data_IF_736367702908
#
_entry.id   IF_736367702908
#
_cell.length_a   1.000
_cell.length_b   1.000
_cell.length_c   1.000
_cell.angle_alpha   90.00
_cell.angle_beta   90.00
_cell.angle_gamma   90.00
#
_symmetry.space_group_name_H-M   'P 1'
#
loop_
_entity.id
_entity.type
_entity.pdbx_description
1 polymer ?
#
# COMPACT_ATOMS: atom_id res chain seq x y z
N UNK A 1 20.09 4.96 -5.94
CA UNK A 1 19.84 6.90 -5.34
C UNK A 1 20.83 7.17 -4.78
N UNK A 2 20.80 8.60 -4.27
CA UNK A 2 21.32 9.13 -3.20
C UNK A 2 20.45 9.23 -2.43
N UNK A 3 21.01 9.36 -0.76
CA UNK A 3 20.49 8.92 0.87
C UNK A 3 19.33 9.88 0.50
N UNK A 4 19.65 11.17 -0.42
CA UNK A 4 18.06 11.92 0.30
C UNK A 4 17.13 11.71 -0.69
N UNK A 5 17.16 11.41 -1.68
CA UNK A 5 16.73 10.32 -2.79
C UNK A 5 15.81 9.12 -2.20
N UNK A 6 16.48 8.36 -1.72
CA UNK A 6 15.74 7.29 -0.35
C UNK A 6 15.01 8.17 0.51
N UNK A 7 15.58 8.88 1.35
CA UNK A 7 14.81 9.07 2.49
C UNK A 7 13.62 10.26 2.05
N UNK A 8 13.30 10.47 0.58
CA UNK A 8 11.97 11.15 0.25
C UNK A 8 11.62 9.76 -0.19
N UNK A 9 11.81 8.99 -1.02
CA UNK A 9 10.98 7.78 -1.42
C UNK A 9 10.53 7.07 -0.37
N UNK A 10 10.74 6.86 0.54
CA UNK A 10 10.90 6.24 1.96
C UNK A 10 9.72 7.01 2.55
N UNK A 11 9.37 8.58 2.62
CA UNK A 11 8.74 9.20 2.94
C UNK A 11 6.91 9.04 2.81
N UNK A 12 7.22 9.47 0.58
CA UNK A 12 6.08 9.05 0.06
C UNK A 12 5.09 7.84 0.33
N UNK A 13 5.93 6.60 0.60
CA UNK A 13 5.71 5.30 0.82
C UNK A 13 4.45 5.09 2.11
N UNK A 14 5.49 6.12 3.23
CA UNK A 14 4.37 5.81 4.00
C UNK A 14 3.34 6.96 4.33
N UNK A 15 3.36 7.52 3.05
CA UNK A 15 1.95 8.67 3.45
C UNK A 15 1.12 7.50 2.18
N UNK A 16 1.07 6.76 1.32
CA UNK A 16 0.58 6.26 0.75
C UNK A 16 0.36 5.11 1.10
N UNK A 17 1.08 4.34 1.88
CA UNK A 17 0.77 3.19 2.88
C UNK A 17 -0.28 3.61 4.50
N UNK A 18 -0.34 4.80 5.00
CA UNK A 18 -1.27 5.39 5.91
C UNK A 18 -2.88 5.91 5.14
N UNK A 19 -2.62 6.17 3.89
CA UNK A 19 -3.82 6.80 3.34
C UNK A 19 -4.40 5.17 2.69
N UNK A 20 -3.66 4.19 2.61
CA UNK A 20 -4.65 2.77 1.72
C UNK A 20 -4.87 2.31 3.10
N UNK A 21 -4.52 2.25 4.33
CA UNK A 21 -4.82 1.77 5.72
C UNK A 21 -6.53 2.42 5.90
N UNK A 22 -6.07 3.85 6.01
CA UNK A 22 -7.35 4.82 6.44
C UNK A 22 -8.23 4.68 5.44
N UNK A 23 -8.89 4.10 4.15
CA UNK A 23 -9.87 4.16 3.05
C UNK A 23 -9.91 2.98 3.54
N UNK A 24 -9.03 1.71 3.34
CA UNK A 24 -9.55 -0.13 4.32
C UNK A 24 -10.52 0.37 5.36
N UNK A 25 -9.92 0.68 6.19
CA UNK A 25 -11.02 1.73 7.36
C UNK A 25 -12.20 2.26 7.48
N UNK A 26 -12.09 3.50 6.58
CA UNK A 26 -13.46 3.98 6.25
C UNK A 26 -14.23 2.85 5.74
N UNK A 27 -14.03 2.26 4.55
CA UNK A 27 -14.94 1.35 3.60
C UNK A 27 -15.49 0.02 4.25
N UNK A 28 -14.67 -0.92 4.97
CA UNK A 28 -14.85 -1.77 5.17
C UNK A 28 -16.17 -2.56 5.94
N UNK A 29 -16.54 -1.56 6.68
CA UNK A 29 -17.86 -1.90 7.12
C UNK A 29 -19.01 -1.84 5.85
N UNK A 30 -19.33 -1.49 5.20
CA UNK A 30 -19.73 -1.06 3.55
C UNK A 30 -19.57 -2.97 2.69
N UNK A 31 -18.72 -3.49 3.22
CA UNK A 31 -18.29 -4.69 2.05
C UNK A 31 -17.83 -5.71 2.98
N UNK A 32 -19.07 -6.13 3.81
CA UNK A 32 -19.17 -7.41 4.30
C UNK A 32 -18.37 -8.32 4.08
N UNK A 33 -18.52 -8.75 2.08
CA UNK A 33 -18.04 -9.77 1.97
C UNK A 33 -16.73 -10.21 1.46
N UNK A 34 -16.05 -8.97 1.47
CA UNK A 34 -14.52 -8.51 1.67
C UNK A 34 -13.87 -7.86 3.09
N UNK A 35 -14.86 -7.82 3.66
CA UNK A 35 -14.05 -7.24 5.20
C UNK A 35 -12.72 -8.20 5.69
N UNK A 36 -13.17 -9.03 5.40
CA UNK A 36 -11.68 -10.05 5.83
C UNK A 36 -10.63 -9.64 4.81
N UNK A 37 -10.73 -9.41 3.76
CA UNK A 37 -9.70 -9.30 2.50
C UNK A 37 -9.16 -7.81 3.12
N UNK A 38 -10.12 -6.90 2.92
CA UNK A 38 -9.50 -5.63 2.99
C UNK A 38 -8.96 -5.31 4.63
N UNK A 39 -9.45 -5.99 5.88
CA UNK A 39 -8.88 -6.10 7.29
C UNK A 39 -7.25 -6.96 6.64
N UNK A 40 -7.55 -8.08 5.69
CA UNK A 40 -5.70 -8.80 5.78
C UNK A 40 -4.86 -7.43 4.75
N UNK A 41 -5.29 -6.51 3.85
CA UNK A 41 -4.60 -5.80 3.33
C UNK A 41 -4.18 -4.58 3.91
N UNK A 42 -5.03 -4.34 4.99
CA UNK A 42 -4.88 -3.07 6.07
C UNK A 42 -3.82 -3.48 6.62
N UNK A 43 -3.77 -5.08 7.33
CA UNK A 43 -2.73 -5.47 7.94
C UNK A 43 -1.30 -5.84 7.70
N UNK A 44 -0.88 -5.42 6.65
CA UNK A 44 -0.17 -6.31 5.01
C UNK A 44 0.69 -4.47 5.18
N UNK A 45 -0.39 -3.45 4.50
CA UNK A 45 -0.53 -2.32 4.46
C UNK A 45 0.67 -1.49 5.54
N UNK A 46 0.23 -2.32 6.98
CA UNK A 46 0.77 -1.30 8.31
C UNK A 46 2.30 -2.29 8.49
N UNK A 47 2.54 -3.63 8.35
CA UNK A 47 3.84 -4.05 8.44
C UNK A 47 4.76 -3.05 7.28
N UNK A 48 4.16 -2.90 5.87
CA UNK A 48 4.83 -2.04 5.08
C UNK A 48 5.68 -0.41 5.70
N UNK A 49 4.37 -0.07 6.30
CA UNK A 49 4.15 1.36 6.94
C UNK A 49 5.23 0.94 8.14
N UNK A 50 5.25 0.46 9.22
CA UNK A 50 5.82 0.25 10.13
C UNK A 50 7.29 0.00 9.79
N UNK A 51 7.79 -0.69 8.69
CA UNK A 51 8.74 -1.04 8.12
C UNK A 51 9.69 -0.34 7.85
N UNK A 52 8.89 0.98 6.63
CA UNK A 52 9.68 1.86 6.03
C UNK A 52 9.60 3.18 7.09
N UNK A 53 8.72 3.35 8.12
CA UNK A 53 9.43 4.20 9.84
C UNK A 53 10.13 3.54 10.17
N UNK A 54 10.21 2.41 10.42
CA UNK A 54 11.76 2.55 10.95
C UNK A 54 13.12 2.55 10.52
N UNK A 55 13.07 2.48 9.06
CA UNK A 55 13.88 2.98 7.65
C UNK A 55 14.11 4.31 8.04
N UNK A 56 13.30 4.95 7.60
CA UNK A 56 13.35 6.23 8.07
C UNK A 56 13.73 6.74 8.94
N UNK A 57 13.26 6.61 10.28
CA UNK A 57 13.95 6.47 11.63
C UNK A 57 15.45 6.41 11.57
N UNK A 58 16.10 5.30 11.29
CA UNK A 58 17.36 5.00 11.20
C UNK A 58 17.97 5.80 10.17
N UNK A 59 17.76 5.98 8.93
CA UNK A 59 18.57 7.31 7.90
C UNK A 59 18.50 8.67 8.75
N UNK A 60 17.26 9.22 9.45
CA UNK A 60 17.42 10.54 9.96
C UNK A 60 18.47 10.47 11.42
N UNK A 61 18.48 9.43 11.55
CA UNK A 61 19.15 9.55 13.33
C UNK A 61 20.83 9.58 12.88
N UNK A 62 21.11 8.61 11.63
CA UNK A 62 22.61 8.23 11.86
C UNK A 62 22.64 8.23 10.21
N UNK A 63 22.40 9.52 9.60
CA UNK A 63 22.60 9.70 8.14
C UNK A 63 23.83 9.73 7.59
N UNK A 64 24.77 10.08 8.46
CA UNK A 64 26.53 9.69 7.79
C UNK A 64 26.65 8.65 8.23
N UNK A 65 26.40 7.54 8.87
CA UNK A 65 26.73 5.94 9.04
C UNK A 65 26.14 5.30 7.74
N UNK A 66 25.34 6.01 7.68
CA UNK A 66 24.46 5.24 6.47
C UNK A 66 24.97 5.54 5.05
N UNK A 67 25.36 6.76 5.09
CA UNK A 67 25.99 7.12 3.63
C UNK A 67 27.38 6.34 3.44
N UNK A 68 27.91 5.78 4.20
CA UNK A 68 29.09 4.98 4.59
C UNK A 68 29.13 3.34 4.34
N UNK A 69 27.75 3.22 4.72
CA UNK A 69 27.55 1.60 4.34
C UNK A 69 26.49 1.47 3.27
N UNK A 70 26.03 2.75 3.03
CA UNK A 70 25.53 2.58 1.45
C UNK A 70 26.16 2.02 0.42
N UNK A 71 26.51 0.84 -0.04
CA UNK A 71 27.38 0.15 -1.59
C UNK A 71 26.14 0.31 -2.28
N UNK A 72 27.22 0.45 -3.76
CA UNK A 72 25.89 0.50 -4.85
C UNK A 72 24.82 -1.01 -4.73
N UNK A 73 25.46 -2.07 -4.42
CA UNK A 73 24.89 -3.34 -4.40
C UNK A 73 23.20 -3.10 -3.52
N UNK A 74 23.48 -2.28 -2.07
CA UNK A 74 23.03 -2.37 -1.18
C UNK A 74 21.35 -1.05 -1.83
N UNK A 75 22.44 -0.22 -2.01
CA UNK A 75 21.20 0.91 -2.85
C UNK A 75 20.71 0.35 -4.11
N UNK A 76 21.15 -0.68 -5.09
CA UNK A 76 20.11 -0.73 -5.87
C UNK A 76 19.10 -2.03 -5.28
N UNK A 77 19.51 -2.65 -4.34
CA UNK A 77 18.04 -3.73 -3.93
C UNK A 77 17.41 -2.22 -3.01
N UNK A 78 17.62 -1.49 -2.09
CA UNK A 78 16.66 -0.55 -1.68
C UNK A 78 15.85 -0.31 -2.74
N UNK A 79 16.57 0.69 -3.63
CA UNK A 79 15.72 0.91 -5.07
C UNK A 79 14.95 -0.06 -5.28
N UNK A 80 15.32 -1.64 -5.97
CA UNK A 80 14.49 -2.20 -6.13
C UNK A 80 13.46 -2.33 -5.13
N UNK A 81 13.41 -2.69 -4.01
CA UNK A 81 12.46 -3.06 -3.16
C UNK A 81 11.35 -1.65 -2.99
N UNK A 82 11.91 0.09 -2.81
CA UNK A 82 11.03 0.61 -2.73
C UNK A 82 10.13 0.54 -4.17
N UNK A 83 11.00 0.92 -5.02
CA UNK A 83 10.07 0.92 -6.72
C UNK A 83 8.95 -0.02 -6.44
N UNK A 84 9.01 -1.89 -5.99
CA UNK A 84 8.23 -2.22 -5.89
C UNK A 84 6.94 -2.20 -4.75
N UNK A 85 7.32 -1.60 -3.67
CA UNK A 85 6.81 -0.91 -2.87
C UNK A 85 5.50 0.24 -3.67
N UNK A 86 6.29 1.35 -4.17
CA UNK A 86 5.83 1.78 -5.04
C UNK A 86 4.43 1.63 -5.79
N UNK A 87 4.85 1.30 -6.67
CA UNK A 87 4.11 0.02 -8.01
C UNK A 87 3.14 -0.59 -6.77
N UNK A 88 3.33 -1.29 -6.29
CA UNK A 88 1.87 -2.31 -5.40
C UNK A 88 0.80 -1.49 -4.74
N UNK A 89 1.25 -0.71 -3.99
CA UNK A 89 0.71 0.77 -2.82
C UNK A 89 -0.03 1.42 -4.06
N UNK A 90 1.09 1.98 -4.93
CA UNK A 90 -0.29 3.10 -5.81
C UNK A 90 -1.44 2.39 -6.76
N UNK A 91 -0.75 0.82 -7.06
CA UNK A 91 -2.66 0.20 -7.79
C UNK A 91 -3.11 0.17 -6.59
N UNK A 92 -2.99 -0.33 -5.72
CA UNK A 92 -3.57 -0.38 -4.35
C UNK A 92 -4.64 0.55 -4.47
N UNK A 93 -3.68 1.74 -4.55
CA UNK A 93 -4.78 3.13 -3.54
C UNK A 93 -5.66 3.21 -5.32
N UNK A 94 -5.22 3.19 -6.43
CA UNK A 94 -6.02 3.25 -7.48
C UNK A 94 -7.09 2.33 -7.26
N UNK A 95 -7.38 1.19 -7.00
CA UNK A 95 -8.48 -0.04 -6.82
C UNK A 95 -9.54 0.19 -5.46
N UNK A 96 -8.99 1.00 -4.49
CA UNK A 96 -9.75 0.94 -3.86
C UNK A 96 -10.25 2.57 -3.92
N UNK A 97 -9.75 3.49 -4.42
CA UNK A 97 -10.69 4.69 -5.28
C UNK A 97 -12.14 4.38 -6.05
N UNK A 98 -11.32 3.25 -6.78
CA UNK A 98 -12.63 2.54 -7.82
C UNK A 98 -13.64 1.97 -6.80
N UNK A 99 -13.35 1.38 -5.97
CA UNK A 99 -14.37 0.81 -4.84
C UNK A 99 -15.19 2.01 -4.05
N UNK A 100 -14.26 3.31 -3.58
CA UNK A 100 -15.24 4.02 -2.74
C UNK A 100 -15.93 4.54 -3.96
N UNK A 101 -15.66 5.26 -5.41
CA UNK A 101 -16.20 6.01 -6.50
C UNK A 101 -17.41 4.52 -7.05
N UNK A 102 -17.37 3.91 -6.99
CA UNK A 102 -18.40 2.94 -7.12
C UNK A 102 -19.65 2.58 -6.32
N UNK A 103 -19.24 2.89 -5.15
CA UNK A 103 -20.25 2.94 -4.28
C UNK A 103 -21.14 4.04 -3.86
N UNK A 104 -20.38 5.66 -4.29
CA UNK A 104 -21.25 6.62 -4.28
C UNK A 104 -22.03 6.80 -5.56
N UNK A 105 -22.56 6.00 -6.40
CA UNK A 105 -23.53 6.03 -8.17
C UNK A 105 -24.83 5.20 -7.64
N UNK A 106 -26.07 6.03 -7.33
CA UNK A 106 -27.46 5.53 -7.29
C UNK A 106 -27.62 4.08 -6.74
N UNK A 107 -28.47 4.26 -5.73
CA UNK A 107 -29.43 3.57 -4.52
C UNK A 107 -30.53 2.13 -5.55
N UNK A 108 -30.10 2.56 -6.67
CA UNK A 108 -31.50 1.75 -7.63
C UNK A 108 -30.76 0.38 -8.32
N UNK A 109 -29.92 -0.19 -8.13
CA UNK A 109 -29.13 -1.04 -8.80
C UNK A 109 -28.69 -2.23 -8.15
N UNK A 110 -29.03 -2.93 -7.50
CA UNK A 110 -28.71 -4.13 -6.57
C UNK A 110 -28.04 -5.56 -7.08
N UNK A 111 -28.60 -5.49 -8.29
CA UNK A 111 -27.98 -7.05 -8.69
C UNK A 111 -26.46 -6.72 -9.88
N UNK A 112 -26.35 -5.84 -10.64
CA UNK A 112 -24.99 -5.80 -11.35
C UNK A 112 -23.30 -5.57 -10.10
N UNK A 113 -24.29 -5.32 -9.07
CA UNK A 113 -23.25 -5.16 -7.81
C UNK A 113 -22.47 -6.59 -7.49
N UNK A 114 -23.22 -7.21 -6.90
CA UNK A 114 -22.85 -8.39 -6.65
C UNK A 114 -22.04 -9.48 -7.60
N UNK A 115 -22.60 -8.90 -8.68
CA UNK A 115 -21.31 -9.69 -9.70
C UNK A 115 -20.09 -8.87 -10.14
N UNK A 116 -19.85 -7.56 -9.50
CA UNK A 116 -19.11 -6.55 -9.94
C UNK A 116 -18.00 -6.88 -8.76
N UNK A 117 -18.76 -7.02 -7.32
CA UNK A 117 -18.15 -7.48 -6.09
C UNK A 117 -17.60 -8.74 -5.84
N UNK A 118 -17.92 -9.70 -6.61
CA UNK A 118 -17.28 -10.73 -7.08
C UNK A 118 -16.09 -10.98 -7.64
N UNK A 119 -16.05 -10.10 -8.61
CA UNK A 119 -14.66 -10.13 -9.16
C UNK A 119 -13.83 -9.33 -8.74
N UNK A 120 -14.64 -8.01 -7.94
CA UNK A 120 -13.44 -7.30 -7.22
C UNK A 120 -12.68 -7.54 -6.17
N UNK A 121 -14.18 -8.83 -5.38
CA UNK A 121 -13.05 -9.61 -4.05
C UNK A 121 -11.66 -10.24 -4.68
N UNK A 122 -12.31 -11.40 -5.71
CA UNK A 122 -10.43 -11.82 -6.39
C UNK A 122 -9.94 -11.40 -6.86
N UNK A 123 -9.94 -10.02 -7.18
CA UNK A 123 -8.75 -8.86 -7.69
C UNK A 123 -8.57 -8.73 -6.13
N UNK A 124 -8.93 -8.39 -5.47
CA UNK A 124 -8.69 -7.82 -4.01
C UNK A 124 -7.67 -9.13 -3.24
N UNK A 125 -8.07 -10.26 -3.73
CA UNK A 125 -7.09 -11.42 -3.23
C UNK A 125 -5.97 -11.79 -4.14
N UNK A 126 -5.82 -11.23 -5.46
CA UNK A 126 -4.50 -11.12 -6.32
C UNK A 126 -3.68 -10.17 -5.73
N UNK A 127 -4.08 -8.61 -5.04
CA UNK A 127 -3.63 -7.71 -4.82
C UNK A 127 -2.80 -7.88 -3.39
N UNK A 128 -3.98 -8.80 -2.65
CA UNK A 128 -3.13 -9.71 -0.97
C UNK A 128 -2.08 -10.43 -1.44
N UNK A 129 -2.10 -11.37 -2.39
CA UNK A 129 -0.88 -12.23 -2.86
C UNK A 129 0.14 -11.24 -2.88
N UNK A 130 -0.06 -10.48 -3.96
CA UNK A 130 1.01 -9.63 -4.67
C UNK A 130 1.33 -8.83 -2.84
N UNK A 131 1.09 -8.20 -2.39
CA UNK A 131 1.53 -7.88 -1.40
C UNK A 131 2.55 -8.65 -0.65
N UNK A 132 1.98 -9.70 -0.18
CA UNK A 132 2.82 -10.24 0.32
C UNK A 132 3.92 -10.90 0.31
N UNK A 133 4.06 -11.03 -1.62
CA UNK A 133 5.32 -11.65 -2.33
C UNK A 133 5.01 -13.12 -2.19
#
# INVERSE_FOLDING_TARGET
MDPLSVTVSVSSLLVIAARVIKVIHDIRGDYKDAEFVLCSIASECTVVHTSLAHLQSMMLADFQTLRSRLTPQVTEAFDTALLGCALTLSVLDEELRKLVQGGVIDTNALEPRKLKYLVENDRLKELLQQIRG
#
